data_IF_341082095613
#
_entry.id   IF_341082095613
#
_cell.length_a   1.000
_cell.length_b   1.000
_cell.length_c   1.000
_cell.angle_alpha   90.00
_cell.angle_beta   90.00
_cell.angle_gamma   90.00
#
_symmetry.space_group_name_H-M   'P 1'
#
loop_
_entity.id
_entity.type
_entity.pdbx_description
1 polymer ?
#
# COMPACT_ATOMS: atom_id res chain seq x y z
N UNK A 1 6.70 -87.28 -26.56
CA UNK A 1 7.22 -87.25 -27.68
C UNK A 1 6.88 -86.38 -28.74
N UNK A 2 8.05 -85.64 -29.10
CA UNK A 2 7.59 -84.57 -30.71
C UNK A 2 7.72 -83.54 -31.06
N UNK A 3 8.87 -82.31 -31.06
CA UNK A 3 9.45 -81.45 -31.92
C UNK A 3 9.16 -79.68 -31.21
N UNK A 4 10.14 -79.38 -30.92
CA UNK A 4 10.34 -77.84 -30.91
C UNK A 4 10.88 -77.44 -32.39
N UNK A 5 10.33 -76.38 -33.27
CA UNK A 5 10.96 -75.85 -33.97
C UNK A 5 10.75 -75.06 -34.20
N UNK A 6 11.87 -73.70 -34.21
CA UNK A 6 12.50 -72.64 -34.46
C UNK A 6 11.78 -71.98 -35.70
N UNK A 7 11.62 -70.84 -35.69
CA UNK A 7 12.16 -70.29 -36.67
C UNK A 7 12.97 -68.69 -36.49
N UNK A 8 14.00 -68.29 -36.97
CA UNK A 8 14.46 -66.82 -36.75
C UNK A 8 13.88 -65.72 -37.64
N UNK A 9 13.18 -64.69 -37.17
CA UNK A 9 13.38 -63.11 -37.88
C UNK A 9 13.65 -62.82 -36.75
N UNK A 10 14.65 -61.29 -36.71
CA UNK A 10 14.48 -60.28 -37.34
C UNK A 10 14.98 -58.85 -36.44
N UNK A 11 16.43 -58.59 -36.43
CA UNK A 11 16.25 -57.43 -35.34
C UNK A 11 15.62 -55.81 -36.01
N UNK A 12 15.31 -55.71 -34.92
CA UNK A 12 14.56 -54.62 -35.44
C UNK A 12 14.96 -53.61 -34.04
N UNK A 13 15.41 -52.20 -33.93
CA UNK A 13 16.04 -51.50 -33.02
C UNK A 13 14.76 -50.88 -32.15
N UNK A 14 14.24 -51.07 -31.03
CA UNK A 14 13.79 -50.23 -30.35
C UNK A 14 14.14 -49.40 -30.00
N UNK A 15 14.04 -48.21 -30.43
CA UNK A 15 14.05 -46.54 -29.76
C UNK A 15 13.39 -46.70 -28.06
N UNK A 16 14.15 -46.31 -27.37
CA UNK A 16 13.10 -46.05 -26.00
C UNK A 16 13.14 -44.53 -26.16
N UNK A 17 11.84 -44.48 -26.07
CA UNK A 17 11.04 -42.96 -25.93
C UNK A 17 10.96 -43.05 -24.50
N UNK A 18 11.52 -42.50 -24.11
CA UNK A 18 11.77 -41.72 -22.87
C UNK A 18 10.54 -40.71 -22.33
N UNK A 19 9.11 -41.41 -22.33
CA UNK A 19 8.28 -40.28 -22.19
C UNK A 19 8.56 -39.48 -21.04
N UNK A 20 8.80 -38.20 -21.42
CA UNK A 20 8.68 -37.20 -20.86
C UNK A 20 7.55 -36.56 -19.03
N UNK A 21 8.15 -36.82 -18.25
CA UNK A 21 7.00 -36.72 -16.91
C UNK A 21 5.83 -35.90 -17.72
N UNK A 22 4.44 -36.25 -17.77
CA UNK A 22 3.49 -35.21 -17.74
C UNK A 22 3.84 -33.87 -17.06
N UNK A 23 3.70 -33.15 -17.39
CA UNK A 23 3.66 -31.15 -16.57
C UNK A 23 2.33 -31.11 -16.70
N UNK A 24 1.89 -31.04 -15.53
CA UNK A 24 0.34 -31.05 -14.78
C UNK A 24 0.39 -29.90 -15.56
N UNK A 25 -0.53 -29.78 -15.91
CA UNK A 25 -0.73 -28.41 -16.50
C UNK A 25 -1.89 -27.97 -15.49
N UNK A 26 -0.87 -26.88 -14.79
CA UNK A 26 -1.26 -25.96 -13.31
C UNK A 26 -2.62 -24.98 -14.37
N UNK A 27 -4.27 -25.59 -13.49
CA UNK A 27 -4.97 -25.14 -13.83
C UNK A 27 -4.41 -23.24 -13.30
N UNK A 28 -4.88 -22.50 -13.92
CA UNK A 28 -4.74 -21.25 -13.95
C UNK A 28 -5.87 -20.71 -13.05
N UNK A 29 -6.26 -20.31 -12.22
CA UNK A 29 -6.96 -20.07 -11.48
C UNK A 29 -7.57 -18.77 -11.84
N UNK A 30 -8.30 -19.11 -12.63
CA UNK A 30 -9.43 -17.57 -13.58
C UNK A 30 -9.84 -16.74 -13.34
N UNK A 31 -10.01 -16.27 -11.64
CA UNK A 31 -10.34 -15.68 -10.82
C UNK A 31 -9.42 -13.94 -11.46
N UNK A 32 -10.51 -13.16 -12.14
CA UNK A 32 -9.80 -12.53 -12.87
C UNK A 32 -9.20 -11.05 -12.50
N UNK A 33 -8.92 -10.16 -13.70
CA UNK A 33 -8.07 -8.80 -12.74
C UNK A 33 -8.98 -8.32 -11.86
N UNK A 34 -8.54 -8.10 -10.47
CA UNK A 34 -9.40 -7.67 -9.69
C UNK A 34 -8.80 -6.25 -9.12
N UNK A 35 -8.58 -5.03 -9.95
CA UNK A 35 -8.19 -3.83 -9.31
C UNK A 35 -9.17 -3.00 -8.23
N UNK A 36 -10.54 -3.40 -8.24
CA UNK A 36 -11.61 -2.58 -7.25
C UNK A 36 -11.26 -2.86 -6.11
N UNK A 37 -11.31 -1.64 -5.20
CA UNK A 37 -11.56 -2.00 -4.30
C UNK A 37 -9.92 -1.82 -3.07
N UNK A 38 -8.89 -1.22 -3.82
CA UNK A 38 -7.98 -1.68 -3.32
C UNK A 38 -7.11 -0.48 -3.31
N UNK A 39 -7.15 0.45 -1.75
CA UNK A 39 -6.86 1.49 -1.32
C UNK A 39 -5.27 1.94 -1.35
N UNK A 40 -4.52 0.82 -1.96
CA UNK A 40 -3.04 1.04 -1.78
C UNK A 40 -2.77 2.14 -3.12
N UNK A 41 -2.22 2.67 -3.18
CA UNK A 41 -1.89 3.51 -4.58
C UNK A 41 -0.68 3.31 -4.83
N UNK A 42 -0.27 3.18 -6.37
CA UNK A 42 0.97 2.31 -7.41
C UNK A 42 2.00 2.90 -7.01
N UNK A 43 3.19 2.82 -7.39
CA UNK A 43 4.91 2.60 -7.51
C UNK A 43 5.17 3.35 -8.23
N UNK A 44 6.37 4.63 -7.91
CA UNK A 44 6.55 5.77 -8.35
C UNK A 44 7.34 5.00 -9.59
N UNK A 45 8.19 3.90 -9.34
CA UNK A 45 9.35 3.44 -10.41
C UNK A 45 8.31 2.56 -11.39
N UNK A 46 8.25 3.32 -12.81
CA UNK A 46 8.69 2.53 -13.78
C UNK A 46 9.93 2.07 -14.04
N UNK A 47 10.10 0.77 -13.71
CA UNK A 47 11.46 -0.15 -14.58
C UNK A 47 11.96 0.94 -15.27
N UNK A 48 13.41 1.44 -15.24
CA UNK A 48 12.94 2.73 -16.97
C UNK A 48 14.11 1.65 -17.79
N UNK A 49 13.92 2.34 -19.12
CA UNK A 49 13.94 1.68 -19.92
C UNK A 49 15.29 1.47 -20.48
N UNK A 50 15.52 0.74 -21.17
CA UNK A 50 17.44 0.33 -21.38
C UNK A 50 17.92 1.42 -22.29
N UNK A 51 17.21 2.48 -23.32
CA UNK A 51 17.66 3.55 -23.75
C UNK A 51 17.71 4.51 -22.64
N UNK A 52 16.92 4.66 -21.61
CA UNK A 52 17.52 5.48 -20.72
C UNK A 52 18.74 5.75 -19.84
N UNK A 53 18.99 4.09 -19.77
CA UNK A 53 20.28 3.68 -18.86
C UNK A 53 21.25 4.16 -19.83
N UNK A 54 21.20 3.87 -21.45
CA UNK A 54 21.91 3.90 -22.07
C UNK A 54 22.61 5.40 -22.48
N UNK A 55 21.81 6.53 -22.77
CA UNK A 55 21.94 7.56 -22.51
C UNK A 55 22.74 8.62 -21.23
N UNK A 56 22.15 7.40 -20.35
CA UNK A 56 22.94 8.04 -18.62
C UNK A 56 24.66 7.64 -18.97
N UNK A 57 24.48 6.72 -19.33
CA UNK A 57 25.97 6.30 -19.34
C UNK A 57 26.89 6.99 -20.49
N UNK A 58 26.34 7.29 -21.88
CA UNK A 58 27.18 7.83 -22.67
C UNK A 58 27.26 9.15 -22.26
N UNK A 59 26.10 9.91 -21.61
CA UNK A 59 26.24 11.30 -20.21
C UNK A 59 27.24 11.22 -19.52
N UNK A 60 27.80 10.06 -19.43
CA UNK A 60 29.04 10.08 -18.06
C UNK A 60 29.99 9.51 -18.38
N UNK A 61 30.13 9.14 -19.51
CA UNK A 61 31.18 9.33 -20.70
C UNK A 61 32.02 9.90 -21.26
N UNK A 62 30.98 10.92 -21.72
CA UNK A 62 31.74 12.65 -22.20
C UNK A 62 31.87 13.05 -21.26
N UNK A 63 31.87 13.26 -19.96
CA UNK A 63 32.86 14.10 -18.92
C UNK A 63 34.37 13.78 -18.53
N UNK A 64 34.24 12.27 -18.96
CA UNK A 64 35.81 11.83 -18.96
C UNK A 64 36.87 12.75 -19.52
N UNK A 65 37.18 14.42 -19.39
CA UNK A 65 38.06 14.52 -20.29
C UNK A 65 39.61 14.59 -18.78
N UNK A 66 40.52 14.56 -19.46
CA UNK A 66 41.81 14.66 -18.83
C UNK A 66 41.95 15.53 -18.40
N UNK A 67 41.62 16.70 -17.53
CA UNK A 67 41.69 17.56 -16.56
C UNK A 67 40.73 18.36 -15.73
N UNK A 68 40.88 17.06 -14.34
CA UNK A 68 39.56 18.05 -13.67
C UNK A 68 39.97 19.05 -12.58
N UNK A 69 38.68 19.52 -12.59
CA UNK A 69 38.85 20.82 -11.52
C UNK A 69 37.83 20.04 -10.56
N UNK A 70 37.78 20.97 -8.95
CA UNK A 70 36.94 20.61 -8.11
C UNK A 70 35.77 20.48 -8.53
N UNK A 71 35.50 21.55 -9.29
CA UNK A 71 33.84 21.83 -9.81
C UNK A 71 33.34 20.86 -10.99
N UNK A 72 34.28 19.95 -11.71
CA UNK A 72 33.96 19.22 -12.96
C UNK A 72 33.90 17.44 -11.70
N UNK A 73 34.35 17.58 -11.27
CA UNK A 73 34.27 16.21 -9.50
C UNK A 73 32.74 16.68 -8.65
N UNK A 74 32.23 17.46 -8.51
CA UNK A 74 31.31 17.87 -7.92
C UNK A 74 30.21 17.80 -8.87
N UNK A 75 30.23 18.16 -10.39
CA UNK A 75 29.09 18.09 -11.72
C UNK A 75 29.14 15.85 -11.89
N UNK A 76 30.40 15.63 -12.01
CA UNK A 76 30.15 13.94 -11.95
C UNK A 76 29.39 13.35 -10.60
N UNK A 77 29.85 13.57 -9.60
CA UNK A 77 29.36 13.04 -8.47
C UNK A 77 27.74 13.95 -8.81
N UNK A 78 27.04 14.52 -8.92
CA UNK A 78 25.88 15.22 -8.93
C UNK A 78 25.21 13.88 -10.22
N UNK A 79 25.77 14.55 -11.11
CA UNK A 79 25.21 13.43 -12.53
C UNK A 79 25.18 12.14 -12.13
N UNK A 80 26.29 10.97 -11.29
CA UNK A 80 26.18 10.15 -11.10
C UNK A 80 24.72 9.44 -9.83
N UNK A 81 24.77 10.62 -8.71
CA UNK A 81 23.59 10.57 -7.82
C UNK A 81 22.11 10.61 -8.65
N UNK A 82 22.43 11.49 -9.44
CA UNK A 82 21.02 11.43 -10.51
C UNK A 82 20.77 10.18 -11.24
N UNK A 83 21.93 9.93 -12.07
CA UNK A 83 21.55 8.14 -12.49
C UNK A 83 21.33 7.36 -11.64
N UNK A 84 21.90 7.34 -10.65
CA UNK A 84 21.69 6.19 -9.52
C UNK A 84 20.44 6.36 -8.81
N UNK A 85 19.86 7.61 -9.14
CA UNK A 85 18.32 7.57 -8.25
C UNK A 85 17.54 7.90 -8.88
N UNK A 86 17.66 7.99 -10.37
CA UNK A 86 16.70 7.37 -11.08
C UNK A 86 16.80 5.18 -11.73
N UNK A 87 17.28 4.86 -11.40
CA UNK A 87 17.80 3.77 -11.36
C UNK A 87 16.99 3.02 -9.62
N UNK A 88 17.74 3.94 -8.95
CA UNK A 88 17.00 3.65 -7.66
C UNK A 88 16.04 4.55 -7.16
N UNK A 89 15.13 4.46 -7.28
CA UNK A 89 14.38 5.08 -6.62
C UNK A 89 13.88 5.57 -5.27
N UNK A 90 14.03 4.86 -4.44
CA UNK A 90 14.86 4.44 -3.06
C UNK A 90 15.56 5.32 -2.43
N UNK A 91 16.02 5.27 -3.29
CA UNK A 91 17.91 6.23 -2.46
C UNK A 91 17.71 8.48 -2.40
N UNK A 92 17.26 8.67 -3.52
CA UNK A 92 16.61 10.23 -2.99
C UNK A 92 15.94 10.33 -1.89
N UNK A 93 14.87 9.29 -1.26
CA UNK A 93 14.28 9.85 0.12
C UNK A 93 15.36 8.98 1.19
N UNK A 94 15.84 8.16 1.14
CA UNK A 94 17.16 7.78 1.90
C UNK A 94 17.98 8.85 2.12
N UNK A 95 18.20 9.53 1.12
CA UNK A 95 19.61 10.65 1.46
C UNK A 95 18.99 11.50 2.23
N UNK A 96 17.25 12.42 2.25
CA UNK A 96 17.03 13.07 2.71
C UNK A 96 16.80 12.37 4.33
N UNK A 97 16.13 11.63 4.35
CA UNK A 97 16.26 11.13 5.81
C UNK A 97 17.90 10.91 6.33
N UNK A 98 18.76 10.31 5.86
CA UNK A 98 20.04 9.75 6.12
C UNK A 98 20.60 11.59 6.80
N UNK A 99 20.68 12.68 5.58
CA UNK A 99 21.14 14.00 5.96
C UNK A 99 20.11 14.43 6.91
N UNK A 100 18.94 14.68 7.30
CA UNK A 100 18.21 14.69 8.52
C UNK A 100 18.88 14.03 10.05
N UNK A 101 18.84 12.88 9.89
CA UNK A 101 19.32 12.02 11.09
C UNK A 101 20.59 12.15 11.47
N UNK A 102 21.83 12.27 10.24
CA UNK A 102 23.26 13.23 10.79
C UNK A 102 23.14 14.31 10.96
N UNK A 103 22.72 15.58 10.32
CA UNK A 103 22.40 16.49 10.97
C UNK A 103 21.99 17.18 12.47
N UNK A 104 20.87 15.98 12.90
CA UNK A 104 20.30 15.47 14.40
C UNK A 104 21.53 15.52 15.15
N UNK A 105 22.39 14.21 15.16
CA UNK A 105 23.32 13.50 15.45
C UNK A 105 24.40 14.67 16.04
N UNK A 106 24.89 14.84 14.68
CA UNK A 106 26.32 16.11 14.87
C UNK A 106 25.61 17.50 15.56
N UNK A 107 24.26 17.27 15.80
CA UNK A 107 23.92 18.76 16.98
C UNK A 107 24.23 18.48 18.32
N UNK A 108 24.59 17.08 18.27
CA UNK A 108 24.58 17.05 20.09
C UNK A 108 23.54 17.18 20.49
N UNK A 109 21.94 17.44 20.40
CA UNK A 109 21.62 18.03 21.49
C UNK A 109 20.19 17.17 21.12
N UNK A 110 19.47 16.81 21.71
CA UNK A 110 18.56 15.22 22.10
C UNK A 110 17.16 16.03 22.71
N UNK A 111 17.56 17.09 22.79
CA UNK A 111 16.33 17.77 23.41
C UNK A 111 15.17 18.23 22.14
N UNK A 112 14.19 18.51 23.31
CA UNK A 112 12.97 19.71 22.71
C UNK A 112 13.33 20.55 22.12
N UNK A 113 14.58 21.46 22.08
CA UNK A 113 15.15 22.59 22.15
C UNK A 113 15.79 22.39 20.74
N UNK A 114 15.84 21.26 20.16
CA UNK A 114 16.19 20.88 18.77
C UNK A 114 15.56 21.16 17.78
N UNK A 115 15.53 22.01 16.54
CA UNK A 115 14.32 21.86 15.41
C UNK A 115 14.15 20.54 15.04
N UNK A 116 15.63 19.94 14.93
CA UNK A 116 15.18 18.41 13.92
C UNK A 116 14.14 17.18 15.36
N UNK A 117 14.15 17.43 16.52
CA UNK A 117 13.83 16.61 17.51
C UNK A 117 12.27 16.18 17.33
N UNK A 118 11.42 16.72 16.61
CA UNK A 118 10.16 16.66 16.32
C UNK A 118 10.34 15.47 15.30
N UNK A 119 10.61 15.72 14.18
CA UNK A 119 10.76 14.79 13.22
C UNK A 119 10.88 13.02 13.73
N UNK A 120 12.06 12.98 14.63
CA UNK A 120 12.26 11.97 15.17
C UNK A 120 11.67 11.08 16.95
N UNK A 121 11.50 12.32 17.35
CA UNK A 121 10.40 12.60 18.38
C UNK A 121 9.18 12.54 18.76
N UNK A 122 8.33 11.57 19.62
CA UNK A 122 7.19 12.54 19.53
C UNK A 122 7.59 13.62 20.72
N UNK A 123 6.33 14.84 20.09
CA UNK A 123 6.41 15.59 21.30
C UNK A 123 5.18 15.47 21.93
N UNK A 124 5.69 17.26 22.65
CA UNK A 124 4.51 17.09 23.75
C UNK A 124 4.34 16.08 25.10
N UNK A 125 5.06 15.54 25.47
CA UNK A 125 4.96 14.57 26.98
C UNK A 125 4.64 15.47 27.98
N UNK A 126 3.71 14.44 28.41
CA UNK A 126 3.15 15.38 30.14
C UNK A 126 3.93 14.74 30.88
N UNK A 127 4.82 15.94 31.60
CA UNK A 127 5.53 15.27 33.08
C UNK A 127 4.36 14.55 33.88
N UNK A 128 5.31 14.22 34.82
CA UNK A 128 4.29 13.61 35.91
C UNK A 128 3.47 12.31 35.68
N UNK A 129 3.24 11.94 34.69
CA UNK A 129 2.18 10.85 34.21
C UNK A 129 2.76 9.68 34.09
N UNK A 130 2.01 8.41 34.41
CA UNK A 130 2.78 6.77 34.62
C UNK A 130 1.75 5.95 33.98
N UNK A 131 1.62 5.58 32.94
CA UNK A 131 2.65 5.95 31.98
C UNK A 131 3.19 7.22 31.42
N UNK A 132 4.04 7.73 30.45
CA UNK A 132 4.09 9.11 30.19
C UNK A 132 2.84 9.31 28.76
N UNK A 133 2.04 9.93 28.95
CA UNK A 133 1.16 10.26 28.60
C UNK A 133 1.80 11.81 27.50
N UNK A 134 1.01 11.64 26.18
CA UNK A 134 1.71 12.62 25.25
C UNK A 134 0.27 13.49 24.32
N UNK A 135 0.03 14.84 24.51
CA UNK A 135 -0.63 15.76 24.11
C UNK A 135 -0.83 15.63 22.74
N UNK A 136 -1.18 16.74 21.96
CA UNK A 136 -1.24 17.44 20.28
C UNK A 136 -0.66 18.77 20.26
N UNK A 137 -0.23 19.06 19.32
CA UNK A 137 0.48 20.06 18.87
C UNK A 137 1.26 20.62 17.18
N UNK A 138 0.94 21.45 17.05
CA UNK A 138 1.68 21.80 15.43
C UNK A 138 3.24 20.63 15.58
N UNK A 139 3.96 20.24 16.05
CA UNK A 139 5.18 19.94 15.66
C UNK A 139 4.81 18.34 15.48
N UNK A 140 3.78 17.91 15.78
CA UNK A 140 2.96 16.48 15.45
C UNK A 140 3.07 16.50 13.85
N UNK A 141 3.02 17.65 13.05
CA UNK A 141 2.77 17.61 11.51
C UNK A 141 4.28 17.37 11.04
N UNK A 142 4.83 18.07 11.93
CA UNK A 142 6.55 17.98 11.31
C UNK A 142 7.13 16.43 11.19
N UNK A 143 6.32 15.78 12.48
CA UNK A 143 6.68 14.25 12.07
C UNK A 143 5.68 13.09 11.21
N UNK A 144 4.55 13.98 10.59
CA UNK A 144 4.18 13.31 10.09
C UNK A 144 4.63 13.28 8.49
N UNK A 145 5.17 14.78 8.41
CA UNK A 145 5.68 15.14 7.08
C UNK A 145 7.25 14.55 7.07
N UNK A 146 7.80 13.85 8.52
CA UNK A 146 8.78 13.09 8.02
C UNK A 146 8.16 11.57 7.62
N UNK A 147 7.51 11.12 8.52
CA UNK A 147 6.73 9.40 8.12
C UNK A 147 5.98 9.80 6.38
N UNK A 148 6.03 10.92 6.27
CA UNK A 148 5.54 10.80 4.48
C UNK A 148 7.12 10.96 3.73
N UNK A 149 7.55 11.03 3.92
CA UNK A 149 9.17 10.73 3.28
C UNK A 149 9.96 9.57 3.51
N UNK A 150 9.78 8.84 5.14
CA UNK A 150 10.03 7.78 5.12
C UNK A 150 9.40 6.54 4.61
N UNK A 151 7.95 6.65 4.27
CA UNK A 151 7.37 5.75 3.63
C UNK A 151 7.35 5.71 1.95
N UNK A 152 7.58 6.84 1.54
CA UNK A 152 8.42 7.09 0.31
C UNK A 152 9.53 6.29 -0.25
N UNK A 153 10.74 6.24 1.06
CA UNK A 153 11.57 5.38 1.10
C UNK A 153 10.99 3.68 1.49
N UNK A 154 10.58 3.38 1.93
CA UNK A 154 9.94 2.12 2.27
C UNK A 154 9.87 1.43 1.23
N UNK A 155 8.18 1.88 0.64
CA UNK A 155 7.97 1.90 -0.24
C UNK A 155 8.74 1.36 -1.48
N UNK A 156 9.50 2.33 -1.73
CA UNK A 156 10.47 2.09 -2.82
C UNK A 156 11.26 1.19 -2.77
N UNK A 157 11.85 0.89 -1.25
CA UNK A 157 13.31 0.17 -0.93
C UNK A 157 12.30 -1.35 -0.66
N UNK A 158 11.39 -1.74 -0.18
CA UNK A 158 10.60 -3.03 0.16
C UNK A 158 10.76 -3.46 -1.75
N UNK A 159 9.63 -2.81 -2.56
CA UNK A 159 9.32 -3.18 -3.85
C UNK A 159 10.88 -3.45 -4.63
N UNK A 160 11.56 -2.79 -4.47
CA UNK A 160 12.95 -2.92 -5.36
C UNK A 160 13.82 -4.26 -4.79
N UNK A 161 14.00 -3.90 -3.47
CA UNK A 161 14.82 -4.51 -2.98
C UNK A 161 14.94 -6.07 -2.44
N UNK A 162 13.65 -6.04 -1.63
CA UNK A 162 12.72 -7.03 -1.12
C UNK A 162 11.64 -7.73 -2.10
N UNK A 163 10.56 -7.38 -2.70
CA UNK A 163 9.82 -7.84 -3.00
C UNK A 163 9.88 -8.14 -4.57
N UNK A 164 11.26 -7.53 -5.23
CA UNK A 164 11.48 -7.96 -6.70
C UNK A 164 11.91 -9.11 -6.86
N UNK A 165 13.14 -9.39 -6.01
CA UNK A 165 13.80 -10.80 -6.51
C UNK A 165 12.76 -12.20 -5.88
N UNK A 166 11.73 -11.73 -4.66
CA UNK A 166 11.09 -12.60 -4.01
C UNK A 166 9.86 -12.95 -5.95
N UNK A 167 9.80 -12.00 -6.11
CA UNK A 167 8.63 -12.30 -7.53
C UNK A 167 9.40 -12.83 -8.67
N UNK A 168 10.65 -12.84 -8.66
CA UNK A 168 11.47 -13.79 -9.50
C UNK A 168 11.58 -14.99 -9.33
N UNK A 169 11.77 -14.96 -7.91
CA UNK A 169 11.89 -16.53 -7.21
C UNK A 169 10.46 -17.53 -7.26
N UNK A 170 9.70 -16.71 -7.56
CA UNK A 170 8.17 -17.35 -8.04
C UNK A 170 7.98 -17.42 -9.07
N UNK A 171 9.05 -17.34 -10.04
CA UNK A 171 8.89 -17.11 -11.83
C UNK A 171 8.17 -16.45 -12.10
N UNK A 172 7.35 -15.23 -11.34
CA UNK A 172 6.71 -14.26 -12.39
C UNK A 172 7.39 -13.55 -13.42
N UNK A 173 7.38 -13.68 -14.87
CA UNK A 173 8.28 -13.46 -16.05
C UNK A 173 7.81 -11.98 -16.12
N UNK A 174 5.98 -12.33 -16.64
CA UNK A 174 5.73 -10.71 -16.79
C UNK A 174 5.79 -9.51 -16.10
N UNK A 175 6.61 -8.51 -17.03
CA UNK A 175 7.01 -7.28 -16.58
C UNK A 175 5.39 -6.31 -15.89
N UNK A 176 4.24 -6.52 -15.93
CA UNK A 176 2.64 -6.28 -15.40
C UNK A 176 2.78 -6.97 -14.61
N UNK A 177 2.44 -8.29 -14.72
CA UNK A 177 2.14 -8.91 -13.42
C UNK A 177 3.30 -8.84 -11.97
N UNK A 178 4.33 -9.01 -12.43
CA UNK A 178 5.42 -8.64 -11.15
C UNK A 178 5.24 -7.35 -10.24
N UNK A 179 4.55 -6.83 -11.25
CA UNK A 179 4.73 -5.02 -10.83
C UNK A 179 3.36 -4.88 -9.85
N UNK A 180 2.28 -5.45 -10.46
CA UNK A 180 0.65 -5.83 -9.18
C UNK A 180 1.21 -6.61 -8.16
N UNK A 181 2.19 -7.72 -8.39
CA UNK A 181 2.08 -8.74 -7.55
C UNK A 181 3.31 -7.79 -6.12
N UNK A 182 4.09 -7.11 -6.99
CA UNK A 182 5.26 -6.42 -5.82
C UNK A 182 4.00 -5.08 -5.33
N UNK A 183 3.16 -4.73 -5.64
CA UNK A 183 2.17 -3.29 -5.09
C UNK A 183 1.22 -4.09 -4.46
N UNK A 184 0.74 -5.12 -4.24
CA UNK A 184 0.43 -5.78 -3.37
C UNK A 184 0.71 -6.83 -2.58
N UNK A 185 1.68 -7.26 -2.28
CA UNK A 185 2.30 -7.60 -1.34
C UNK A 185 3.49 -6.55 -0.69
N UNK A 186 3.87 -5.00 -1.07
CA UNK A 186 4.05 -4.40 -0.31
C UNK A 186 3.22 -4.27 0.56
N UNK A 187 1.18 -3.97 0.13
CA UNK A 187 0.21 -4.00 0.92
C UNK A 187 0.24 -4.81 2.05
N UNK A 188 0.51 -5.83 1.85
CA UNK A 188 0.76 -7.05 2.72
C UNK A 188 1.37 -6.55 3.93
N UNK A 189 2.50 -6.35 3.60
CA UNK A 189 3.91 -6.03 4.59
C UNK A 189 3.49 -4.96 5.50
N UNK A 190 2.85 -4.00 4.99
CA UNK A 190 2.57 -2.83 5.71
C UNK A 190 1.28 -3.41 6.36
N UNK A 191 -0.04 -3.49 6.34
CA UNK A 191 -0.90 -4.20 6.90
C UNK A 191 -0.95 -4.96 7.76
N UNK A 192 -0.03 -6.40 7.37
CA UNK A 192 0.84 -7.16 8.34
C UNK A 192 0.67 -6.55 9.80
N UNK A 193 1.73 -5.10 9.51
CA UNK A 193 1.95 -4.89 10.56
C UNK A 193 1.14 -3.81 11.60
N UNK A 194 0.29 -3.11 10.40
CA UNK A 194 -0.40 -2.03 11.34
C UNK A 194 -1.28 -2.90 11.90
N UNK A 195 -2.27 -3.64 11.56
CA UNK A 195 -3.65 -4.47 11.57
C UNK A 195 -3.72 -4.68 12.84
N UNK A 196 -2.29 -5.77 13.60
CA UNK A 196 -2.10 -6.24 14.90
C UNK A 196 -1.50 -5.10 15.59
N UNK A 197 -1.25 -4.16 15.27
CA UNK A 197 -0.95 -3.45 15.92
C UNK A 197 -1.53 -2.11 16.31
N UNK A 198 -2.60 -1.60 15.88
CA UNK A 198 -4.40 -0.94 15.65
C UNK A 198 -4.70 -2.25 17.05
N UNK A 199 -5.13 -3.59 16.70
CA UNK A 199 -5.73 -3.75 17.48
C UNK A 199 -5.28 -4.14 19.41
N UNK A 200 -3.60 -4.09 19.14
CA UNK A 200 -3.19 -3.87 20.33
C UNK A 200 -3.34 -3.02 21.31
N UNK A 201 -3.72 -1.73 20.64
CA UNK A 201 -2.97 -0.44 21.15
C UNK A 201 -5.18 -0.30 21.46
N UNK A 202 -5.55 -0.56 20.62
CA UNK A 202 -7.05 -0.78 21.35
C UNK A 202 -7.26 -2.06 22.48
N UNK A 203 -7.22 -2.72 22.32
CA UNK A 203 -6.79 -3.69 23.61
C UNK A 203 -6.28 -3.33 25.04
N UNK A 204 -5.21 -2.19 24.57
CA UNK A 204 -4.70 -1.20 25.92
C UNK A 204 -5.95 -0.31 26.66
N UNK A 205 -6.90 -0.22 25.80
CA UNK A 205 -7.56 1.02 25.98
C UNK A 205 -9.06 0.25 26.43
N UNK A 206 -10.39 0.88 27.11
CA UNK A 206 -11.50 0.59 27.66
C UNK A 206 -12.47 0.27 26.33
N UNK A 207 -11.66 1.08 24.66
CA UNK A 207 -12.43 0.53 23.94
C UNK A 207 -12.66 -0.35 23.15
N UNK A 208 -11.77 -1.68 24.00
CA UNK A 208 -11.48 -2.71 23.37
C UNK A 208 -13.01 -3.50 22.55
N UNK A 209 -12.28 -4.29 21.61
CA UNK A 209 -13.43 -4.40 20.25
C UNK A 209 -14.38 -3.60 20.05
N UNK A 210 -14.22 -2.42 20.13
CA UNK A 210 -15.52 -1.80 19.23
C UNK A 210 -16.17 -1.16 20.22
N UNK A 211 -16.10 -0.90 21.86
CA UNK A 211 -17.04 -0.42 22.90
C UNK A 211 -16.93 0.81 22.39
N UNK A 212 -18.06 0.86 21.80
CA UNK A 212 -17.99 2.78 21.11
C UNK A 212 -18.87 3.85 22.40
N UNK A 213 -18.99 3.07 23.25
CA UNK A 213 -19.66 4.12 24.48
C UNK A 213 -18.10 4.96 25.34
N UNK A 214 -17.22 3.80 24.53
CA UNK A 214 -15.90 4.74 25.42
C UNK A 214 -15.22 5.73 24.38
N UNK A 215 -15.81 5.96 23.48
CA UNK A 215 -15.52 6.59 22.60
C UNK A 215 -16.07 8.68 23.11
N UNK A 216 -16.83 8.75 24.08
CA UNK A 216 -17.84 9.55 24.42
C UNK A 216 -17.65 9.66 25.64
N UNK A 217 -17.51 8.62 26.54
CA UNK A 217 -17.93 8.77 27.98
C UNK A 217 -16.66 10.01 28.22
N UNK A 218 -15.01 9.43 28.44
CA UNK A 218 -14.50 10.38 28.71
C UNK A 218 -13.76 11.56 27.93
N UNK A 219 -14.53 11.87 26.71
CA UNK A 219 -14.16 12.83 25.77
C UNK A 219 -14.28 14.08 26.49
N UNK A 220 -13.75 14.79 26.18
CA UNK A 220 -11.81 14.41 25.01
C UNK A 220 -10.71 14.08 25.71
N UNK A 221 -10.70 13.15 24.90
CA UNK A 221 -9.32 12.37 25.33
C UNK A 221 -8.40 13.24 24.97
N UNK A 222 -7.64 13.91 25.86
CA UNK A 222 -6.16 14.91 25.49
C UNK A 222 -5.56 14.27 25.04
N UNK A 223 -4.75 13.30 25.76
CA UNK A 223 -3.74 12.75 25.78
C UNK A 223 -3.80 10.86 25.90
N UNK A 224 -2.52 10.83 25.32
CA UNK A 224 -2.64 8.97 24.48
C UNK A 224 -1.10 8.71 25.07
N UNK A 225 -0.78 7.56 25.48
CA UNK A 225 -0.10 6.64 25.76
C UNK A 225 1.21 6.95 24.53
N UNK A 226 2.26 6.65 24.36
CA UNK A 226 3.43 6.65 23.92
C UNK A 226 2.91 5.92 22.27
N UNK A 227 2.86 4.83 22.22
CA UNK A 227 2.33 3.94 21.25
C UNK A 227 1.41 4.14 20.46
N UNK A 228 0.16 4.61 21.42
CA UNK A 228 -1.41 5.34 20.24
C UNK A 228 -0.52 6.20 19.90
N UNK A 229 -0.51 7.34 20.33
CA UNK A 229 -0.06 8.74 19.52
C UNK A 229 1.12 8.07 18.07
N UNK A 230 2.24 7.23 18.59
CA UNK A 230 2.71 7.62 17.39
C UNK A 230 1.94 6.43 16.24
N UNK A 231 1.51 5.15 16.46
CA UNK A 231 1.01 4.57 15.76
C UNK A 231 -0.50 5.88 14.50
N UNK A 232 -1.43 6.54 15.32
CA UNK A 232 -2.15 7.32 15.01
C UNK A 232 -1.32 8.66 13.77
N UNK A 233 0.11 8.98 14.07
CA UNK A 233 0.59 10.12 13.66
C UNK A 233 1.58 9.36 12.25
N UNK A 234 1.76 7.92 12.22
CA UNK A 234 2.32 6.76 11.63
C UNK A 234 1.33 6.59 10.69
N UNK A 235 0.34 6.27 11.04
CA UNK A 235 -0.78 6.07 9.94
C UNK A 235 -0.94 7.47 9.28
N UNK A 236 -1.25 8.29 9.75
CA UNK A 236 -1.65 9.33 9.31
C UNK A 236 -0.07 10.29 7.86
N UNK A 237 0.74 9.97 8.78
CA UNK A 237 2.11 10.20 7.54
C UNK A 237 1.96 9.30 6.34
N UNK A 238 1.57 7.87 6.67
CA UNK A 238 1.17 6.88 5.35
C UNK A 238 0.19 7.46 4.37
N UNK A 239 -0.95 7.80 5.06
CA UNK A 239 -2.01 8.20 4.53
C UNK A 239 -2.14 9.57 3.55
N UNK A 240 -1.45 10.20 3.85
CA UNK A 240 -1.05 11.48 3.48
C UNK A 240 0.06 11.55 2.17
N UNK A 241 1.10 10.40 2.62
CA UNK A 241 1.97 9.67 1.60
C UNK A 241 1.07 9.27 0.34
N UNK A 242 0.19 8.19 1.06
CA UNK A 242 -0.70 7.92 -0.60
C UNK A 242 -1.68 8.72 -0.95
N UNK A 243 -2.32 9.69 -0.33
CA UNK A 243 -3.04 10.86 -0.97
C UNK A 243 -1.84 11.82 -1.88
N UNK A 244 -1.19 11.89 -1.59
CA UNK A 244 -0.31 13.24 -2.52
C UNK A 244 0.61 12.42 -3.52
N UNK A 245 0.81 11.26 -3.82
CA UNK A 245 0.80 10.74 -4.97
C UNK A 245 -0.29 10.41 -5.95
N UNK A 246 -1.31 10.10 -5.33
CA UNK A 246 -2.58 9.84 -6.02
C UNK A 246 -2.91 10.80 -6.82
N UNK A 247 -2.56 12.12 -6.20
CA UNK A 247 -3.59 13.59 -6.02
C UNK A 247 -2.33 14.27 -7.45
N UNK A 248 -1.17 14.21 -7.09
CA UNK A 248 -0.24 14.70 -7.86
C UNK A 248 -0.44 13.60 -9.27
N UNK A 249 -1.28 12.67 -9.63
CA UNK A 249 -1.42 11.36 -10.88
C UNK A 249 0.16 11.63 -10.97
N UNK A 250 1.14 10.51 -10.07
CA UNK A 250 2.09 10.33 -10.47
C UNK A 250 2.00 8.69 -11.26
N UNK A 251 0.43 8.15 -11.14
CA UNK A 251 -0.07 7.22 -11.64
C UNK A 251 -0.73 7.14 -12.52
N UNK A 252 -0.68 6.34 -13.26
CA UNK A 252 -2.02 6.14 -14.22
C UNK A 252 -3.45 5.57 -14.12
N UNK A 253 -4.43 6.59 -14.34
CA UNK A 253 -5.65 6.25 -13.47
C UNK A 253 -6.65 5.35 -13.86
N UNK A 254 -6.68 4.57 -12.53
CA UNK A 254 -7.90 3.79 -12.75
C UNK A 254 -9.04 3.61 -12.84
N UNK A 255 -10.21 2.36 -13.28
CA UNK A 255 -11.73 2.66 -13.57
C UNK A 255 -12.38 3.39 -12.15
N UNK A 256 -11.60 3.35 -11.10
CA UNK A 256 -12.59 3.95 -10.11
C UNK A 256 -11.59 5.04 -9.10
N UNK A 257 -11.26 5.93 -10.12
CA UNK A 257 -9.81 6.47 -9.93
C UNK A 257 -10.84 7.97 -9.12
N UNK A 258 -12.09 8.32 -9.68
CA UNK A 258 -12.77 9.36 -8.88
C UNK A 258 -13.26 9.11 -7.65
N UNK A 259 -13.50 7.75 -7.38
CA UNK A 259 -14.18 7.28 -6.01
C UNK A 259 -12.86 6.78 -5.13
N UNK A 260 -11.77 6.69 -5.44
CA UNK A 260 -10.75 6.86 -5.04
C UNK A 260 -10.36 7.82 -4.67
N UNK A 261 -10.41 8.94 -5.76
CA UNK A 261 -10.15 10.33 -5.17
C UNK A 261 -11.09 11.15 -3.74
N UNK A 262 -12.07 11.04 -4.18
CA UNK A 262 -13.05 10.94 -3.05
C UNK A 262 -12.79 10.10 -1.87
N UNK A 263 -12.96 9.15 -1.83
CA UNK A 263 -12.05 8.17 -0.89
C UNK A 263 -10.92 9.10 0.41
N UNK A 264 -9.63 9.47 -0.32
CA UNK A 264 -8.98 10.45 -0.17
C UNK A 264 -9.17 11.43 0.69
N UNK A 265 -9.78 12.09 -0.39
CA UNK A 265 -10.58 13.57 0.64
C UNK A 265 -11.29 13.05 2.16
N UNK A 266 -11.92 12.34 2.21
CA UNK A 266 -12.71 11.69 3.37
C UNK A 266 -11.89 11.45 4.46
N UNK A 267 -10.99 10.35 3.95
CA UNK A 267 -10.05 10.01 4.68
C UNK A 267 -9.38 11.33 5.26
N UNK A 268 -8.95 11.81 4.06
CA UNK A 268 -7.79 13.12 5.24
C UNK A 268 -8.39 13.88 5.71
N UNK A 269 -9.90 14.39 5.81
CA UNK A 269 -10.42 15.24 6.74
C UNK A 269 -10.61 14.00 7.51
N UNK A 270 -11.29 13.02 7.81
CA UNK A 270 -11.16 12.20 8.97
C UNK A 270 -10.34 12.21 9.77
N UNK A 271 -8.93 11.49 9.33
CA UNK A 271 -7.77 12.12 10.02
C UNK A 271 -7.75 13.43 10.57
N UNK A 272 -7.51 14.18 9.98
CA UNK A 272 -7.51 15.80 10.48
C UNK A 272 -8.20 16.31 11.25
N UNK A 273 -9.47 16.14 11.07
CA UNK A 273 -10.40 16.20 12.10
C UNK A 273 -10.56 16.07 13.52
N UNK A 274 -10.33 14.50 13.36
CA UNK A 274 -10.56 13.60 14.72
C UNK A 274 -9.17 13.87 15.05
N UNK A 275 -7.92 14.07 15.08
CA UNK A 275 -6.90 14.28 15.56
C UNK A 275 -7.02 16.22 16.23
N UNK A 276 -7.64 17.23 15.17
CA UNK A 276 -7.41 18.47 15.52
C UNK A 276 -8.60 18.58 16.33
N UNK A 277 -10.05 17.73 16.88
CA UNK A 277 -10.72 17.65 17.73
C UNK A 277 -11.11 16.75 18.80
N UNK A 278 -9.71 15.80 18.77
CA UNK A 278 -9.68 14.62 20.16
C UNK A 278 -10.75 13.56 19.48
N UNK A 279 -11.07 13.52 18.69
CA UNK A 279 -11.88 12.23 18.12
C UNK A 279 -11.14 10.79 17.85
N UNK A 280 -9.66 11.35 18.13
CA UNK A 280 -8.51 10.12 17.73
C UNK A 280 -9.04 8.42 17.90
N UNK A 281 -10.43 8.32 19.43
CA UNK A 281 -10.36 6.82 19.73
C UNK A 281 -11.04 6.45 18.82
N UNK A 282 -12.35 7.56 18.01
CA UNK A 282 -13.34 6.80 17.00
C UNK A 282 -11.85 7.00 15.25
N UNK A 283 -11.50 7.52 15.60
CA UNK A 283 -10.02 7.52 13.97
C UNK A 283 -9.67 5.81 14.12
N UNK A 284 -8.78 5.86 15.55
CA UNK A 284 -8.51 4.33 15.63
C UNK A 284 -8.95 3.07 15.57
N UNK A 285 -10.22 3.48 16.22
CA UNK A 285 -11.68 2.12 15.61
C UNK A 285 -11.65 2.24 13.82
N UNK A 286 -11.72 3.55 13.26
CA UNK A 286 -11.99 3.30 11.56
C UNK A 286 -10.63 2.85 10.98
N UNK A 287 -9.30 3.31 11.46
CA UNK A 287 -8.16 2.57 10.97
C UNK A 287 -8.20 0.96 10.55
N UNK A 288 -8.11 0.85 12.37
CA UNK A 288 -8.10 -1.10 12.35
C UNK A 288 -9.44 -1.45 11.37
N UNK A 289 -10.65 -0.89 11.46
CA UNK A 289 -11.68 -1.80 10.19
C UNK A 289 -11.10 -1.36 9.05
N UNK A 290 -10.79 -0.39 8.49
CA UNK A 290 -9.91 -0.13 7.10
C UNK A 290 -8.69 -1.14 7.24
N UNK A 291 -7.82 -1.19 7.62
CA UNK A 291 -6.19 -2.13 7.53
C UNK A 291 -6.84 -3.80 7.84
N UNK A 292 -7.17 -4.06 8.59
CA UNK A 292 -7.93 -5.49 8.65
C UNK A 292 -8.67 -6.00 7.16
N UNK A 293 -9.45 -5.07 6.95
CA UNK A 293 -9.71 -6.28 5.36
C UNK A 293 -8.92 -5.63 4.38
N UNK A 294 -8.36 -4.73 4.17
CA UNK A 294 -6.97 -4.28 2.88
C UNK A 294 -6.17 -5.46 3.02
N UNK A 295 -5.52 -5.51 4.54
CA UNK A 295 -4.60 -6.73 4.47
C UNK A 295 -5.25 -8.43 3.55
N UNK A 296 -6.83 -8.77 3.63
CA UNK A 296 -6.96 -9.79 3.28
C UNK A 296 -7.15 -9.50 1.72
N UNK A 297 -7.78 -8.24 1.54
CA UNK A 297 -7.42 -8.02 0.14
C UNK A 297 -6.46 -7.99 -0.82
N UNK A 298 -5.41 -7.39 -0.22
CA UNK A 298 -3.76 -7.40 -1.22
C UNK A 298 -3.15 -9.45 -0.97
N UNK A 299 -3.55 -9.71 0.05
CA UNK A 299 -3.62 -11.37 0.45
C UNK A 299 -3.83 -12.04 -0.83
N UNK A 300 -5.34 -12.12 -0.66
CA UNK A 300 -6.13 -12.60 -1.50
C UNK A 300 -5.56 -12.21 -3.34
N UNK A 301 -5.58 -11.22 -3.39
CA UNK A 301 -4.85 -10.88 -4.53
C UNK A 301 -3.28 -11.36 -5.50
N UNK A 302 -2.37 -11.22 -4.07
CA UNK A 302 -1.17 -11.96 -4.37
C UNK A 302 -1.19 -13.54 -4.53
N UNK A 303 -1.83 -13.81 -3.30
CA UNK A 303 -1.89 -15.49 -4.02
C UNK A 303 -2.49 -15.63 -5.40
N UNK A 304 -3.61 -14.76 -6.24
CA UNK A 304 -4.01 -14.85 -7.39
C UNK A 304 -2.91 -14.45 -8.29
N UNK A 305 -1.64 -13.62 -8.11
CA UNK A 305 -1.33 -13.63 -8.65
C UNK A 305 -0.08 -14.49 -9.39
N UNK A 306 0.07 -15.59 -7.91
CA UNK A 306 0.77 -16.64 -7.81
C UNK A 306 0.08 -18.06 -7.99
N UNK A 307 -0.99 -17.61 -8.79
CA UNK A 307 -1.82 -19.03 -9.52
C UNK A 307 -1.81 -20.11 -8.33
N UNK A 308 -1.96 -19.67 -7.01
CA UNK A 308 -2.35 -20.22 -5.81
C UNK A 308 -3.38 -21.27 -5.29
N UNK A 309 -3.41 -22.33 -5.19
CA UNK A 309 -5.11 -23.04 -4.88
C UNK A 309 -5.92 -22.68 -3.78
N UNK A 310 -4.92 -22.01 -3.15
CA UNK A 310 -5.63 -21.37 -1.95
C UNK A 310 -6.30 -20.22 -1.77
N UNK A 311 -6.56 -19.30 -3.68
CA UNK A 311 -7.29 -17.81 -3.79
C UNK A 311 -8.72 -17.77 -3.28
N UNK A 312 -9.16 -19.24 -3.60
CA UNK A 312 -10.68 -18.86 -3.44
C UNK A 312 -11.29 -19.10 -2.09
N UNK A 313 -10.59 -20.06 -0.77
CA UNK A 313 -10.66 -19.67 0.64
C UNK A 313 -10.28 -18.48 1.19
N UNK A 314 -9.26 -18.05 0.60
CA UNK A 314 -8.65 -16.83 0.81
C UNK A 314 -9.32 -15.53 0.35
N UNK A 315 -10.08 -15.73 -0.62
CA UNK A 315 -11.08 -14.34 -1.80
C UNK A 315 -12.58 -14.17 -0.81
N UNK A 316 -12.80 -15.71 -0.39
CA UNK A 316 -14.42 -15.75 0.57
C UNK A 316 -13.76 -15.24 1.90
N UNK A 317 -13.05 -15.81 2.36
CA UNK A 317 -12.63 -14.88 4.13
C UNK A 317 -12.27 -13.37 3.79
N UNK A 318 -11.73 -12.97 2.89
CA UNK A 318 -11.80 -11.80 2.41
C UNK A 318 -12.88 -10.55 2.46
N UNK A 319 -14.17 -11.11 1.68
CA UNK A 319 -15.59 -11.11 1.26
C UNK A 319 -16.32 -10.82 3.31
N UNK A 320 -15.95 -12.08 3.49
CA UNK A 320 -16.80 -11.85 5.08
C UNK A 320 -15.96 -10.75 5.98
N UNK A 321 -14.51 -10.95 5.83
CA UNK A 321 -13.82 -9.71 6.77
C UNK A 321 -14.25 -8.55 6.17
N UNK A 322 -14.12 -8.40 4.91
CA UNK A 322 -14.73 -6.71 5.04
C UNK A 322 -15.87 -6.56 5.33
N UNK A 323 -16.90 -7.51 4.95
CA UNK A 323 -18.24 -7.15 5.45
C UNK A 323 -18.72 -6.71 7.15
N UNK A 324 -17.89 -7.82 7.94
CA UNK A 324 -17.42 -7.50 9.33
C UNK A 324 -17.05 -6.17 9.52
N UNK A 325 -15.86 -5.50 9.14
CA UNK A 325 -15.33 -4.38 9.33
C UNK A 325 -15.79 -2.96 8.56
N UNK A 326 -15.95 -3.27 7.53
CA UNK A 326 -16.09 -1.96 6.71
C UNK A 326 -17.94 -1.71 6.38
N UNK A 327 -19.03 -2.91 7.31
CA UNK A 327 -20.16 -2.62 7.19
C UNK A 327 -20.46 -2.57 8.34
N UNK A 328 -20.23 -4.24 8.81
CA UNK A 328 -21.35 -4.07 10.56
C UNK A 328 -20.65 -3.07 11.64
N UNK A 329 -19.08 -3.42 11.75
CA UNK A 329 -18.33 -2.38 12.77
C UNK A 329 -18.74 -0.71 12.62
N UNK A 330 -18.94 -0.53 11.08
CA UNK A 330 -19.30 1.01 10.75
C UNK A 330 -20.37 1.15 10.78
N UNK A 331 -21.58 1.05 10.68
CA UNK A 331 -22.53 0.41 10.81
C UNK A 331 -22.90 0.78 12.35
N UNK A 332 -22.00 -0.05 13.52
CA UNK A 332 -21.91 0.29 14.80
C UNK A 332 -21.49 1.50 15.28
N UNK A 333 -20.38 1.98 14.72
CA UNK A 333 -19.92 3.28 14.84
C UNK A 333 -20.92 4.73 14.56
N UNK A 334 -21.38 4.71 13.38
CA UNK A 334 -22.43 5.75 12.93
C UNK A 334 -23.97 5.33 13.96
N UNK A 335 -24.25 4.48 14.26
CA UNK A 335 -25.46 4.11 15.35
C UNK A 335 -25.04 4.61 16.43
N UNK A 336 -23.67 4.76 16.89
CA UNK A 336 -23.24 5.75 18.14
C UNK A 336 -23.18 6.92 17.60
N UNK A 337 -22.83 7.20 16.54
CA UNK A 337 -22.89 8.96 16.41
C UNK A 337 -24.15 8.94 16.40
N UNK A 338 -25.57 8.28 16.27
CA UNK A 338 -26.88 9.44 16.23
C UNK A 338 -27.26 8.76 17.94
N UNK A 339 -26.78 7.57 18.57
CA UNK A 339 -27.49 7.55 19.66
C UNK A 339 -27.00 7.75 21.14
N UNK A 340 -25.31 7.68 21.00
CA UNK A 340 -24.68 8.00 22.04
C UNK A 340 -24.07 9.41 22.19
N UNK A 341 -24.05 9.89 20.95
CA UNK A 341 -23.21 11.22 21.17
C UNK A 341 -23.11 12.51 21.64
N UNK A 342 -25.06 12.30 21.94
CA UNK A 342 -25.18 13.33 22.67
C UNK A 342 -25.56 12.77 24.21
N UNK A 343 -25.54 11.63 24.12
CA UNK A 343 -26.24 11.33 25.49
C UNK A 343 -25.26 10.59 26.69
N UNK A 344 -23.90 10.48 25.71
CA UNK A 344 -23.23 10.02 26.76
C UNK A 344 -21.91 10.74 26.75
N UNK A 345 -21.39 11.21 28.33
CA UNK A 345 -20.46 12.02 28.51
C UNK A 345 -21.01 13.75 28.04
N UNK A 346 -20.36 14.58 28.35
CA UNK A 346 -20.66 16.17 28.22
C UNK A 346 -21.28 16.66 27.07
N UNK A 347 -22.67 17.28 26.41
CA UNK A 347 -22.28 17.48 25.74
C UNK A 347 -22.55 19.16 25.13
N UNK A 348 -21.30 19.62 25.03
CA UNK A 348 -21.12 21.18 24.78
C UNK A 348 -20.09 21.57 24.19
N UNK A 349 -20.24 22.88 23.85
CA UNK A 349 -19.00 23.32 23.21
C UNK A 349 -18.24 24.45 23.74
N UNK A 350 -16.89 24.06 24.35
CA UNK A 350 -16.12 24.98 24.85
C UNK A 350 -14.62 24.87 24.62
N UNK A 351 -14.28 25.82 24.15
CA UNK A 351 -12.73 25.83 23.42
C UNK A 351 -12.19 26.40 24.82
N UNK A 352 -12.19 26.24 25.67
CA UNK A 352 -11.03 26.65 26.88
C UNK A 352 -10.94 25.02 27.62
N UNK A 353 -11.43 24.41 27.54
CA UNK A 353 -11.92 23.19 27.52
C UNK A 353 -11.56 22.35 26.66
N UNK A 354 -11.12 22.46 25.46
CA UNK A 354 -10.94 21.93 24.56
C UNK A 354 -12.21 20.58 23.73
N UNK A 355 -13.60 20.62 24.53
CA UNK A 355 -14.96 20.50 24.73
C UNK A 355 -15.52 20.27 22.91
N UNK A 356 -15.07 19.78 22.01
CA UNK A 356 -15.82 20.01 20.70
C UNK A 356 -17.32 19.26 20.32
N UNK A 357 -17.54 18.24 21.40
CA UNK A 357 -18.91 17.43 21.26
C UNK A 357 -19.89 18.18 21.70
N UNK A 358 -20.74 18.54 20.38
CA UNK A 358 -21.34 19.31 20.67
C UNK A 358 -22.12 19.22 18.89
N UNK A 359 -23.45 20.14 19.01
CA UNK A 359 -24.41 20.09 17.72
C UNK A 359 -23.82 20.42 16.29
N UNK A 360 -23.11 21.58 16.33
CA UNK A 360 -22.28 20.98 15.11
C UNK A 360 -21.01 20.01 15.07
N UNK A 361 -20.52 19.47 15.49
CA UNK A 361 -19.84 18.21 15.28
C UNK A 361 -20.33 17.11 15.20
N UNK A 362 -21.47 16.66 15.72
CA UNK A 362 -22.29 15.62 15.26
C UNK A 362 -22.35 15.20 13.82
N UNK A 363 -23.19 16.23 13.10
CA UNK A 363 -23.36 16.19 11.91
C UNK A 363 -22.10 15.95 11.13
N UNK A 364 -21.05 16.77 11.33
CA UNK A 364 -19.78 16.37 10.68
C UNK A 364 -19.29 15.51 11.05
N UNK A 365 -19.09 14.90 11.60
CA UNK A 365 -18.71 13.17 12.29
C UNK A 365 -19.97 12.37 11.67
N UNK A 366 -20.76 12.60 11.75
CA UNK A 366 -21.61 11.38 11.05
C UNK A 366 -21.92 11.52 9.33
N UNK A 367 -21.16 12.71 8.83
CA UNK A 367 -21.33 12.52 7.51
C UNK A 367 -19.68 12.17 6.64
N UNK A 368 -18.81 12.22 7.58
CA UNK A 368 -17.63 11.55 6.95
C UNK A 368 -17.45 10.66 7.49
N UNK A 369 -18.22 9.63 8.46
CA UNK A 369 -17.96 8.06 8.45
C UNK A 369 -19.15 7.48 7.34
N UNK A 370 -20.51 8.26 7.12
CA UNK A 370 -21.33 8.16 6.05
C UNK A 370 -20.61 8.23 4.73
N UNK A 371 -20.32 9.07 4.20
CA UNK A 371 -18.97 9.18 3.20
C UNK A 371 -18.39 8.29 2.88
N UNK A 372 -17.35 7.72 4.31
CA UNK A 372 -17.05 6.25 4.01
C UNK A 372 -17.71 4.96 3.72
N UNK A 373 -18.52 5.41 4.06
CA UNK A 373 -19.64 3.83 4.37
C UNK A 373 -20.19 4.01 2.82
N UNK A 374 -20.41 4.75 2.18
CA UNK A 374 -20.71 4.88 0.87
C UNK A 374 -19.90 4.13 -0.05
N UNK A 375 -18.73 5.26 -0.20
CA UNK A 375 -17.70 4.50 -1.05
C UNK A 375 -17.54 2.80 -0.20
N UNK A 376 -17.59 2.40 1.09
CA UNK A 376 -17.26 0.81 0.95
C UNK A 376 -18.26 0.18 0.49
N UNK A 377 -19.63 0.60 0.44
CA UNK A 377 -20.84 0.10 -0.11
C UNK A 377 -20.58 -0.39 -1.75
N UNK A 378 -20.23 0.92 -2.65
CA UNK A 378 -19.95 0.41 -3.65
C UNK A 378 -18.45 -0.15 -4.23
N UNK A 379 -17.63 -0.43 -3.82
CA UNK A 379 -16.40 -1.28 -3.54
C UNK A 379 -16.74 -2.71 -2.96
N UNK A 380 -17.73 -2.67 -2.72
CA UNK A 380 -18.71 -4.00 -1.67
C UNK A 380 -19.35 -4.92 -2.92
N UNK A 381 -19.73 -3.83 -3.77
CA UNK A 381 -21.28 -4.22 -4.67
C UNK A 381 -20.03 -4.83 -5.81
N UNK A 382 -18.85 -3.98 -6.04
CA UNK A 382 -18.29 -4.19 -6.98
C UNK A 382 -17.44 -6.21 -6.73
N UNK A 383 -17.28 -6.28 -5.74
CA UNK A 383 -16.49 -7.01 -5.14
C UNK A 383 -17.94 -8.77 -4.95
N UNK A 384 -18.52 -7.58 -4.78
CA UNK A 384 -19.85 -8.95 -5.16
C UNK A 384 -20.35 -9.61 -6.53
N UNK A 385 -20.23 -8.40 -7.17
CA UNK A 385 -20.01 -8.42 -8.70
C UNK A 385 -19.30 -9.81 -9.50
N UNK A 386 -17.66 -9.21 -8.60
CA UNK A 386 -17.02 -10.39 -9.38
C UNK A 386 -17.54 -11.49 -8.53
N UNK A 387 -17.73 -11.95 -7.16
CA UNK A 387 -18.37 -13.31 -6.72
C UNK A 387 -19.42 -13.85 -7.49
N UNK A 388 -20.32 -13.47 -8.18
CA UNK A 388 -21.58 -13.34 -8.53
C UNK A 388 -20.67 -13.81 -10.31
N UNK A 389 -20.30 -13.23 -11.03
CA UNK A 389 -18.97 -13.72 -11.82
C UNK A 389 -18.67 -15.18 -11.97
N UNK A 390 -17.57 -15.07 -10.74
CA UNK A 390 -16.96 -16.06 -10.46
C UNK A 390 -17.82 -17.44 -10.65
N UNK A 391 -18.98 -17.32 -9.47
CA UNK A 391 -19.26 -18.53 -9.75
C UNK A 391 -20.76 -19.08 -10.43
N UNK A 392 -21.16 -18.30 -11.57
CA UNK A 392 -22.23 -18.43 -12.38
C UNK A 392 -21.83 -18.45 -13.67
N UNK A 393 -20.44 -17.97 -14.07
CA UNK A 393 -19.95 -17.93 -15.74
C UNK A 393 -18.80 -18.65 -15.32
N UNK A 394 -18.20 -19.61 -14.37
CA UNK A 394 -17.14 -20.23 -14.55
C UNK A 394 -17.45 -21.45 -15.29
N UNK A 395 -18.48 -21.47 -15.35
CA UNK A 395 -19.05 -22.74 -16.20
C UNK A 395 -19.12 -22.98 -17.77
N UNK A 396 -19.19 -21.37 -18.19
CA UNK A 396 -19.41 -20.76 -19.98
C UNK A 396 -17.91 -20.65 -20.32
N UNK A 397 -16.62 -21.39 -20.79
CA UNK A 397 -15.86 -20.97 -21.35
C UNK A 397 -15.15 -19.95 -21.32
N UNK A 398 -14.12 -19.22 -20.74
CA UNK A 398 -13.19 -18.99 -21.29
C UNK A 398 -12.83 -18.25 -22.73
N UNK A 399 -13.64 -17.59 -23.53
CA UNK A 399 -13.41 -17.54 -25.20
C UNK A 399 -14.32 -16.31 -25.53
N UNK A 400 -14.09 -14.87 -24.53
CA UNK A 400 -14.54 -13.84 -24.81
C UNK A 400 -14.47 -12.79 -24.28
N UNK A 401 -13.88 -11.57 -24.43
CA UNK A 401 -13.29 -10.38 -24.23
C UNK A 401 -14.26 -9.22 -23.83
N UNK A 402 -14.92 -8.51 -22.89
CA UNK A 402 -13.93 -6.99 -23.26
C UNK A 402 -13.96 -5.86 -22.20
N UNK A 403 -13.34 -4.99 -22.25
CA UNK A 403 -13.29 -3.72 -21.57
C UNK A 403 -12.04 -3.27 -20.56
N UNK A 404 -11.21 -3.82 -21.19
CA UNK A 404 -10.29 -3.27 -19.79
C UNK A 404 -8.77 -3.69 -20.23
N UNK A 405 -7.71 -2.69 -20.17
CA UNK A 405 -6.72 -2.66 -20.58
C UNK A 405 -5.96 -4.31 -20.70
N UNK A 406 -6.05 -4.98 -22.10
CA UNK A 406 -5.91 -6.30 -22.41
C UNK A 406 -4.12 -6.16 -22.28
N UNK A 407 -4.18 -7.71 -21.81
CA UNK A 407 -2.64 -8.32 -22.26
C UNK A 407 -2.30 -8.14 -23.32
N UNK A 408 -3.08 -7.79 -24.60
CA UNK A 408 -2.51 -7.74 -25.85
C UNK A 408 -1.58 -6.18 -25.99
N UNK A 409 -2.78 -4.87 -25.22
CA UNK A 409 -2.20 -3.70 -25.28
C UNK A 409 -0.67 -3.32 -24.32
N UNK A 410 -0.64 -4.00 -23.48
CA UNK A 410 1.02 -4.09 -23.32
C UNK A 410 1.92 -4.80 -23.90
N UNK A 411 1.44 -5.96 -24.81
CA UNK A 411 2.41 -6.80 -25.41
C UNK A 411 2.39 -5.62 -26.96
N UNK A 412 1.52 -5.21 -27.34
CA UNK A 412 1.77 -3.69 -28.32
C UNK A 412 2.66 -2.56 -28.08
N UNK A 413 2.88 -2.12 -26.96
CA UNK A 413 3.42 -1.12 -26.18
C UNK A 413 4.64 -1.57 -26.25
N UNK A 414 4.81 -2.83 -25.14
CA UNK A 414 6.14 -3.14 -25.95
C UNK A 414 7.38 -3.66 -26.84
N UNK A 415 6.02 -4.50 -28.17
CA UNK A 415 6.79 -4.18 -29.15
C UNK A 415 6.85 -2.69 -30.00
N UNK A 416 5.99 -1.97 -29.63
CA UNK A 416 6.45 -0.55 -30.36
C UNK A 416 7.64 -0.08 -29.94
N UNK A 417 8.12 -0.40 -28.68
CA UNK A 417 9.01 0.35 -28.02
C UNK A 417 10.11 -0.78 -28.65
N UNK A 418 10.08 -1.90 -28.69
CA UNK A 418 11.43 -2.67 -29.66
C UNK A 418 11.52 -2.32 -31.08
N UNK A 419 10.08 -2.26 -31.82
CA UNK A 419 9.90 -1.63 -32.78
C UNK A 419 10.66 -0.22 -33.61
N UNK A 420 10.19 0.93 -32.48
CA UNK A 420 11.01 1.89 -32.57
C UNK A 420 12.61 2.06 -32.52
N UNK A 421 13.22 1.06 -31.36
CA UNK A 421 14.65 0.91 -31.31
C UNK A 421 15.32 0.21 -32.47
N UNK A 422 14.51 -0.97 -33.05
CA UNK A 422 15.63 -1.24 -34.50
C UNK A 422 15.46 0.30 -35.65
N UNK A 423 14.20 0.66 -35.39
CA UNK A 423 13.83 1.76 -36.67
C UNK A 423 15.01 2.88 -36.24
N UNK A 424 15.37 3.14 -35.19
CA UNK A 424 17.07 4.05 -34.88
C UNK A 424 18.16 3.60 -35.11
N UNK A 425 18.44 2.46 -34.76
CA UNK A 425 19.14 2.05 -34.67
C UNK A 425 19.67 1.56 -36.57
N UNK A 426 18.77 1.36 -37.37
CA UNK A 426 19.31 1.17 -38.59
C UNK A 426 19.49 2.46 -39.39
N UNK A 427 19.05 4.22 -38.59
CA UNK A 427 19.72 5.22 -39.28
C UNK A 427 20.77 5.71 -38.90
N UNK A 428 21.62 5.45 -37.78
CA UNK A 428 22.72 5.70 -37.33
C UNK A 428 24.22 4.38 -38.16
N UNK A 429 23.64 3.59 -38.72
CA UNK A 429 24.71 2.77 -39.74
C UNK A 429 24.32 3.52 -40.99
#
# INVERSE_FOLDING_TARGET
MANTKFPSTGAANAHYHLTAPLTGRRRHSSVGKFELGDTSVRALHSIPSRKTIDEQAHDLNKMTSNEATDRDVLSKLWVSLRILSVRHTWLPPLLILGALRLIYVLSNNYTDSNPLYPFFNLSYAIPGTAPTMYGKGWKDLVFVSHMMVFFTFFREFVMQVLLKPLAESFGLKKRGKKQRFMEQAYSIVYYGITSPLGLYIMWKTPMWYFNTRQFYLNYPHKSHFWLFKFYYLFQAGFWSQQSVVLMLRLEKPRKDFKELIFHHIVTMLLIGLSYRFHFTWMGLAVYITMDVSDFFLAFSKTLNYLDSPLVIPFFLSFIIVWFYTRHYLNFKILWSVLTEFKTVGPYELSFPDQQYKCWISQPIVFTLIFALQLVNIYWFFLILRILFRYIFFDVVKDDRSDDEYTEEDEDKEDARDEAEVKLFQKKDE
#
